data_IF_136884977300
#
_entry.id   IF_136884977300
#
_cell.length_a   1.000
_cell.length_b   1.000
_cell.length_c   1.000
_cell.angle_alpha   90.00
_cell.angle_beta   90.00
_cell.angle_gamma   90.00
#
_symmetry.space_group_name_H-M   'P 1'
#
loop_
_entity.id
_entity.type
_entity.pdbx_description
1 polymer ?
#
# COMPACT_ATOMS: atom_id res chain seq x y z
N UNK A 1 7.59 6.99 -0.61
CA UNK A 1 7.67 7.54 -2.27
C UNK A 1 6.46 6.90 -2.94
N UNK A 2 6.05 7.52 -3.89
CA UNK A 2 4.80 6.90 -4.34
C UNK A 2 5.28 5.28 -5.41
N UNK A 3 4.58 4.70 -5.10
CA UNK A 3 4.75 3.44 -6.29
C UNK A 3 4.03 3.10 -7.55
N UNK A 4 4.63 2.50 -8.45
CA UNK A 4 4.04 2.86 -9.47
C UNK A 4 2.65 2.14 -9.79
N UNK A 5 2.20 1.51 -8.61
CA UNK A 5 0.52 0.89 -9.06
C UNK A 5 0.15 2.34 -8.38
N UNK A 6 0.02 3.19 -7.64
CA UNK A 6 -0.12 4.24 -7.23
C UNK A 6 0.05 5.13 -7.96
N UNK A 7 0.99 5.53 -9.23
CA UNK A 7 1.01 6.24 -10.20
C UNK A 7 -0.10 6.06 -11.24
N UNK A 8 -0.22 5.00 -11.62
CA UNK A 8 -1.43 4.42 -12.52
C UNK A 8 -3.07 4.85 -11.98
N UNK A 9 -3.44 4.85 -11.11
CA UNK A 9 -4.35 5.07 -10.29
C UNK A 9 -5.45 5.66 -10.67
N UNK A 10 -5.15 7.15 -10.48
CA UNK A 10 -5.35 8.43 -11.05
C UNK A 10 -6.15 8.46 -12.83
N UNK A 11 -5.57 7.31 -13.07
CA UNK A 11 -5.71 7.24 -14.95
C UNK A 11 -6.80 5.92 -15.42
N UNK A 12 -7.36 5.38 -14.77
CA UNK A 12 -8.32 4.05 -14.57
C UNK A 12 -9.41 4.48 -15.39
N UNK A 13 -9.82 3.96 -16.30
CA UNK A 13 -9.86 4.23 -17.68
C UNK A 13 -9.76 4.69 -19.13
N UNK A 14 -8.85 5.19 -18.39
CA UNK A 14 -8.29 5.79 -19.91
C UNK A 14 -7.83 5.20 -21.13
N UNK A 15 -8.82 5.44 -22.14
CA UNK A 15 -8.71 4.47 -23.83
C UNK A 15 -7.13 5.22 -24.21
N UNK A 16 -7.07 4.20 -25.07
CA UNK A 16 -5.70 4.74 -26.41
C UNK A 16 -5.80 5.57 -26.80
N UNK A 17 -4.81 6.33 -27.66
CA UNK A 17 -4.84 7.70 -27.97
C UNK A 17 -5.35 8.79 -27.17
N UNK A 18 -6.42 8.87 -26.10
CA UNK A 18 -6.97 10.08 -25.15
C UNK A 18 -5.91 10.41 -23.83
N UNK A 19 -6.03 11.58 -23.36
CA UNK A 19 -5.55 11.85 -22.19
C UNK A 19 -4.14 11.35 -22.09
N UNK A 20 -3.43 10.23 -20.62
CA UNK A 20 -2.31 10.56 -20.59
C UNK A 20 -1.86 9.22 -21.32
N UNK A 21 -2.57 8.48 -22.09
CA UNK A 21 -1.90 7.33 -23.00
C UNK A 21 -1.28 8.05 -24.37
N UNK A 22 -1.93 9.25 -24.59
CA UNK A 22 -1.54 9.81 -25.83
C UNK A 22 -0.27 10.73 -25.80
N UNK A 23 -0.46 11.19 -24.21
CA UNK A 23 1.08 11.45 -22.99
C UNK A 23 2.21 10.65 -23.19
N UNK A 24 2.22 9.53 -23.06
CA UNK A 24 2.73 8.22 -22.97
C UNK A 24 3.53 7.58 -24.18
N UNK A 25 2.97 8.33 -25.42
CA UNK A 25 2.88 7.77 -26.44
C UNK A 25 3.92 8.64 -27.12
N UNK A 26 3.75 9.97 -27.13
CA UNK A 26 4.20 10.93 -27.36
C UNK A 26 5.74 10.79 -26.74
N UNK A 27 5.69 10.90 -25.34
CA UNK A 27 6.55 11.37 -24.48
C UNK A 27 8.06 9.63 -25.02
N UNK A 28 7.12 8.50 -25.21
CA UNK A 28 7.88 7.65 -26.14
C UNK A 28 8.10 7.36 -27.63
N UNK A 29 7.50 7.85 -28.29
CA UNK A 29 7.38 7.36 -29.37
C UNK A 29 7.79 9.55 -30.46
N UNK A 30 7.66 10.18 -29.92
CA UNK A 30 7.51 11.57 -30.33
C UNK A 30 6.27 11.95 -30.98
N UNK A 31 5.59 10.69 -30.93
CA UNK A 31 3.63 11.02 -31.77
C UNK A 31 2.77 9.99 -31.19
N UNK A 32 1.98 9.78 -31.89
CA UNK A 32 0.61 8.56 -31.55
C UNK A 32 0.90 7.60 -32.57
N UNK A 33 1.16 6.60 -32.39
CA UNK A 33 1.82 5.26 -33.15
C UNK A 33 0.49 4.22 -32.75
N UNK A 34 0.23 3.12 -33.38
CA UNK A 34 -0.42 2.01 -33.06
C UNK A 34 0.35 0.80 -32.71
N UNK A 35 0.73 0.90 -31.19
CA UNK A 35 2.07 0.02 -31.01
C UNK A 35 1.30 -0.97 -29.54
N UNK A 36 1.68 -1.97 -28.90
CA UNK A 36 1.23 -2.30 -27.66
C UNK A 36 1.96 -1.87 -26.66
N UNK A 37 1.08 -0.95 -25.74
CA UNK A 37 1.87 0.57 -24.80
C UNK A 37 1.68 -0.48 -23.49
N UNK A 38 2.39 -1.41 -22.83
CA UNK A 38 1.79 -1.64 -21.66
C UNK A 38 3.46 -2.05 -21.19
N UNK A 39 3.88 -2.29 -21.74
CA UNK A 39 6.06 -1.72 -21.67
C UNK A 39 5.69 -0.25 -21.52
N UNK A 40 5.54 0.54 -22.76
CA UNK A 40 5.72 2.07 -22.09
C UNK A 40 5.05 2.81 -21.51
N UNK A 41 3.82 1.85 -20.98
CA UNK A 41 3.29 2.72 -19.73
C UNK A 41 4.53 2.52 -18.55
N UNK A 42 4.30 1.09 -18.34
CA UNK A 42 5.27 1.12 -16.70
C UNK A 42 6.61 1.78 -17.36
N UNK A 43 6.79 2.12 -18.35
CA UNK A 43 8.46 2.98 -18.41
C UNK A 43 7.84 4.40 -18.07
N UNK A 44 6.92 4.82 -18.41
CA UNK A 44 6.42 6.47 -18.57
C UNK A 44 6.17 6.27 -16.63
N UNK A 45 5.30 5.71 -16.47
CA UNK A 45 5.35 5.81 -15.07
C UNK A 45 6.62 5.19 -13.58
N UNK A 46 7.42 4.06 -14.13
CA UNK A 46 8.19 4.38 -13.46
C UNK A 46 9.21 6.08 -13.89
N UNK A 47 9.31 6.53 -14.73
CA UNK A 47 10.07 7.38 -15.28
C UNK A 47 9.54 8.87 -14.14
N UNK A 48 8.17 9.17 -14.25
CA UNK A 48 7.28 9.85 -12.98
C UNK A 48 7.66 9.82 -11.60
N UNK A 49 8.28 8.63 -11.22
CA UNK A 49 8.40 8.14 -9.97
C UNK A 49 9.84 7.90 -9.49
N UNK A 50 10.78 8.05 -10.47
CA UNK A 50 12.29 7.88 -10.41
C UNK A 50 13.16 6.88 -10.56
N UNK A 51 12.25 5.66 -10.90
CA UNK A 51 12.65 4.24 -10.96
C UNK A 51 12.90 4.05 -12.00
N UNK A 52 12.96 4.36 -13.31
CA UNK A 52 13.34 4.12 -14.50
C UNK A 52 14.43 3.70 -14.49
N UNK A 53 15.67 3.62 -13.79
CA UNK A 53 16.97 3.27 -13.95
C UNK A 53 16.67 1.71 -13.74
N UNK A 54 15.78 1.24 -12.40
CA UNK A 54 16.14 -0.23 -11.91
C UNK A 54 15.22 -1.11 -12.79
N UNK A 55 14.58 -0.19 -13.78
CA UNK A 55 14.19 -1.07 -15.48
C UNK A 55 14.58 -1.30 -16.50
N UNK A 56 16.26 -0.77 -16.18
CA UNK A 56 17.21 -0.46 -17.36
C UNK A 56 17.02 0.40 -18.45
N UNK A 57 15.65 1.21 -18.15
CA UNK A 57 15.79 2.29 -19.08
C UNK A 57 14.34 2.47 -19.89
N UNK A 58 13.81 2.97 -20.65
CA UNK A 58 12.87 2.74 -21.69
C UNK A 58 12.66 1.67 -22.08
N UNK A 59 11.39 1.07 -22.30
CA UNK A 59 11.16 -0.17 -23.24
C UNK A 59 9.62 -0.25 -23.69
N UNK A 60 10.08 -0.38 -25.17
CA UNK A 60 8.39 -0.88 -25.23
C UNK A 60 8.28 -2.30 -25.85
N UNK A 61 9.09 -3.26 -25.57
CA UNK A 61 8.58 -4.61 -25.78
C UNK A 61 9.87 -5.09 -24.08
N UNK A 62 8.20 -6.20 -23.85
CA UNK A 62 8.14 -6.56 -22.62
C UNK A 62 9.12 -7.66 -22.56
N UNK A 63 9.77 -8.33 -23.36
CA UNK A 63 10.93 -9.30 -22.77
C UNK A 63 12.21 -8.43 -22.76
N UNK A 64 12.36 -7.15 -23.62
CA UNK A 64 13.62 -6.50 -23.42
C UNK A 64 13.66 -6.16 -22.45
N UNK A 65 12.48 -5.28 -21.88
CA UNK A 65 12.13 -4.46 -20.59
C UNK A 65 12.50 -5.61 -19.47
N UNK A 66 12.08 -6.89 -19.40
CA UNK A 66 12.56 -8.05 -18.55
C UNK A 66 14.28 -8.06 -18.31
N UNK A 67 14.46 -8.39 -19.49
CA UNK A 67 16.14 -8.71 -19.57
C UNK A 67 17.19 -7.48 -19.25
N UNK A 68 16.38 -6.09 -19.67
CA UNK A 68 17.05 -4.84 -18.77
C UNK A 68 17.25 -4.70 -17.39
N UNK A 69 16.06 -5.09 -16.54
CA UNK A 69 15.63 -4.87 -15.31
C UNK A 69 16.43 -6.26 -14.59
N UNK A 70 16.33 -7.29 -15.08
CA UNK A 70 17.30 -8.31 -14.33
C UNK A 70 18.40 -7.87 -14.67
N UNK A 71 19.21 -7.26 -15.51
CA UNK A 71 20.93 -6.79 -15.49
C UNK A 71 21.13 -5.58 -15.18
N UNK A 72 19.84 -4.60 -14.77
CA UNK A 72 20.07 -3.27 -13.40
C UNK A 72 20.01 -3.89 -12.28
N UNK A 73 18.88 -4.09 -11.91
CA UNK A 73 18.91 -5.28 -10.97
C UNK A 73 20.64 -5.86 -10.29
N UNK A 74 21.16 -7.07 -11.12
CA UNK A 74 22.47 -6.97 -10.91
C UNK A 74 23.51 -6.46 -10.86
N UNK A 75 22.92 -5.37 -11.46
CA UNK A 75 24.37 -3.62 -11.49
C UNK A 75 24.11 -3.48 -10.61
N UNK A 76 23.18 -3.10 -10.00
CA UNK A 76 22.60 -1.97 -8.94
C UNK A 76 22.61 -2.85 -7.42
N UNK A 77 22.25 -3.43 -7.41
CA UNK A 77 21.46 -3.98 -6.53
C UNK A 77 20.24 -3.55 -5.77
N UNK A 78 19.43 -2.81 -6.26
CA UNK A 78 18.15 -2.29 -6.46
C UNK A 78 17.18 -2.93 -6.35
N UNK A 79 16.35 -3.09 -5.99
CA UNK A 79 14.92 -3.75 -6.02
C UNK A 79 15.34 -5.52 -5.51
N UNK A 80 14.36 -6.51 -6.48
CA UNK A 80 14.35 -7.89 -6.03
C UNK A 80 14.16 -8.09 -7.59
N UNK A 81 14.57 -9.10 -8.08
CA UNK A 81 14.04 -9.97 -9.41
C UNK A 81 14.52 -11.33 -9.02
N UNK A 82 13.05 -12.23 -9.73
CA UNK A 82 12.68 -13.16 -9.20
C UNK A 82 12.06 -13.88 -10.63
N UNK A 83 12.67 -14.94 -11.54
CA UNK A 83 11.64 -15.71 -12.14
C UNK A 83 10.84 -16.77 -11.53
N UNK A 84 9.85 -17.05 -12.33
CA UNK A 84 8.72 -17.85 -11.78
C UNK A 84 8.94 -18.66 -10.33
N UNK A 85 10.31 -19.79 -10.67
CA UNK A 85 10.10 -20.91 -10.34
C UNK A 85 11.57 -20.20 -8.69
N UNK A 86 11.31 -19.29 -8.81
CA UNK A 86 12.85 -18.51 -7.81
C UNK A 86 11.33 -17.84 -6.75
N UNK A 87 10.69 -17.46 -7.16
CA UNK A 87 9.86 -16.45 -6.26
C UNK A 87 9.08 -17.64 -4.58
N UNK A 88 10.25 -16.66 -3.62
CA UNK A 88 9.80 -17.33 -2.11
C UNK A 88 8.21 -17.73 -2.35
N UNK A 89 7.80 -19.42 -1.59
CA UNK A 89 6.77 -20.07 -1.58
C UNK A 89 6.39 -18.95 -0.71
N UNK A 90 5.10 -18.57 -0.37
CA UNK A 90 4.27 -17.40 0.93
C UNK A 90 4.60 -16.21 0.69
N UNK A 91 5.36 -15.98 -0.40
CA UNK A 91 5.87 -14.18 -0.44
C UNK A 91 4.86 -13.40 -1.07
N UNK A 92 4.39 -12.50 -0.04
CA UNK A 92 3.56 -11.29 -0.44
C UNK A 92 3.79 -10.77 -1.50
N UNK A 93 2.98 -10.45 -2.54
CA UNK A 93 3.80 -9.60 -3.70
C UNK A 93 2.29 -8.28 -3.26
N UNK A 94 3.57 -7.44 -3.09
CA UNK A 94 2.38 -5.85 -2.76
C UNK A 94 2.12 -5.27 -4.10
N UNK A 95 1.48 -4.46 -4.17
CA UNK A 95 0.88 -3.54 -5.25
C UNK A 95 2.26 -2.44 -4.87
N UNK A 96 3.01 -1.96 -6.13
CA UNK A 96 4.06 -1.65 -7.12
C UNK A 96 5.10 -2.57 -7.46
N UNK A 97 4.97 -3.88 -6.99
CA UNK A 97 5.31 -5.16 -7.52
C UNK A 97 5.47 -5.13 -9.82
N UNK A 98 6.06 -5.28 -10.04
CA UNK A 98 6.06 -5.64 -11.78
C UNK A 98 6.14 -6.70 -11.68
N UNK A 99 4.93 -7.13 -13.43
CA UNK A 99 4.81 -8.16 -13.33
C UNK A 99 4.99 -8.55 -14.69
N UNK A 100 5.82 -9.93 -15.09
CA UNK A 100 5.88 -10.16 -16.55
C UNK A 100 5.02 -11.20 -16.44
N UNK A 101 4.37 -10.89 -17.66
CA UNK A 101 3.31 -11.60 -17.71
C UNK A 101 3.87 -13.06 -18.70
N UNK A 102 3.18 -14.31 -18.94
CA UNK A 102 3.49 -14.98 -20.28
C UNK A 102 2.02 -15.56 -20.45
N UNK A 103 1.20 -15.77 -21.69
CA UNK A 103 0.44 -15.97 -21.88
C UNK A 103 0.20 -17.52 -22.86
N UNK A 104 1.40 -17.41 -23.67
CA UNK A 104 1.72 -19.10 -24.30
C UNK A 104 2.63 -19.76 -23.20
N UNK A 105 2.69 -20.81 -23.99
CA UNK A 105 3.83 -21.51 -23.45
C UNK A 105 5.37 -21.04 -23.02
N UNK A 106 6.03 -21.55 -22.25
CA UNK A 106 7.54 -20.87 -21.97
C UNK A 106 7.98 -21.64 -22.92
N UNK A 107 9.27 -20.98 -23.30
CA UNK A 107 9.93 -19.97 -22.75
C UNK A 107 9.70 -18.53 -23.19
N UNK A 108 9.78 -17.34 -22.19
CA UNK A 108 9.04 -16.31 -23.04
C UNK A 108 10.11 -16.12 -23.55
N UNK A 109 10.18 -15.29 -25.13
CA UNK A 109 10.97 -15.29 -26.13
C UNK A 109 10.13 -13.28 -26.69
N UNK A 110 11.18 -12.75 -27.62
CA UNK A 110 10.48 -11.62 -28.35
C UNK A 110 9.21 -11.63 -28.90
N UNK A 111 8.98 -13.21 -29.50
CA UNK A 111 8.00 -13.08 -30.49
C UNK A 111 6.74 -13.70 -29.39
N UNK A 112 7.07 -14.33 -28.25
CA UNK A 112 5.80 -14.68 -26.87
C UNK A 112 4.93 -13.76 -27.22
N UNK A 113 3.25 -14.13 -26.80
CA UNK A 113 2.39 -13.22 -26.10
C UNK A 113 2.66 -13.11 -24.91
N UNK A 114 2.67 -11.99 -24.55
CA UNK A 114 3.15 -11.65 -23.20
C UNK A 114 2.73 -9.82 -22.89
N UNK A 115 2.86 -9.79 -21.52
CA UNK A 115 2.42 -8.71 -20.79
C UNK A 115 2.96 -8.23 -19.87
N UNK A 116 2.97 -7.04 -19.56
CA UNK A 116 3.84 -6.56 -18.32
C UNK A 116 2.77 -5.34 -17.40
N UNK A 117 2.41 -5.09 -16.43
CA UNK A 117 1.90 -4.71 -15.39
C UNK A 117 2.46 -4.78 -13.85
N UNK A 118 1.35 -4.28 -13.03
CA UNK A 118 1.96 -3.99 -11.67
C UNK A 118 0.61 -4.86 -10.85
N UNK A 119 1.11 -5.01 -9.54
CA UNK A 119 -0.36 -5.70 -8.85
C UNK A 119 -0.46 -4.65 -8.24
N UNK A 120 -2.04 -4.69 -8.62
CA UNK A 120 -3.30 -3.59 -7.51
C UNK A 120 -3.39 -4.06 -6.07
N UNK A 121 -3.67 -5.25 -5.85
CA UNK A 121 -3.85 -5.92 -4.63
C UNK A 121 -2.93 -6.93 -4.46
N UNK A 122 -2.45 -6.47 -3.18
CA UNK A 122 -1.74 -7.84 -2.44
C UNK A 122 -2.22 -8.93 -2.32
N UNK A 123 -1.35 -10.04 -2.68
CA UNK A 123 -1.45 -11.31 -2.67
C UNK A 123 -0.30 -12.40 -2.34
N UNK A 124 -1.01 -13.47 -1.92
CA UNK A 124 0.30 -14.37 -1.07
C UNK A 124 0.43 -15.25 -2.62
N UNK A 125 2.04 -15.34 -3.05
CA UNK A 125 2.33 -16.05 -3.88
C UNK A 125 2.05 -17.59 -3.75
N UNK A 126 1.39 -18.55 -4.06
CA UNK A 126 0.74 -19.72 -4.39
C UNK A 126 1.53 -21.06 -5.30
N UNK A 127 1.69 -19.97 -6.47
CA UNK A 127 2.09 -20.67 -7.81
C UNK A 127 0.48 -21.16 -8.73
N UNK A 128 -1.03 -20.83 -7.90
CA UNK A 128 -2.15 -21.22 -8.48
C UNK A 128 -3.22 -20.10 -7.72
N UNK A 129 -4.48 -19.87 -8.30
CA UNK A 129 -5.12 -18.97 -7.76
C UNK A 129 -4.95 -17.31 -8.69
N UNK A 130 -5.50 -17.28 -8.45
CA UNK A 130 -5.99 -15.49 -9.34
C UNK A 130 -5.62 -14.12 -8.41
N UNK A 131 -5.22 -13.05 -9.13
CA UNK A 131 -4.89 -12.05 -8.59
C UNK A 131 -4.95 -10.62 -9.26
N UNK A 132 -5.40 -9.78 -8.83
CA UNK A 132 -5.58 -8.45 -9.38
C UNK A 132 -4.45 -7.04 -10.18
N UNK A 133 -4.11 -7.10 -10.91
CA UNK A 133 -3.42 -6.64 -11.71
C UNK A 133 -4.07 -5.14 -12.25
N UNK A 134 -3.04 -3.91 -12.24
CA UNK A 134 -3.31 -2.42 -12.68
C UNK A 134 -2.24 -2.16 -13.79
N UNK A 135 -2.72 -2.10 -15.21
CA UNK A 135 -1.56 -1.43 -16.47
C UNK A 135 -1.81 -1.25 -17.33
N UNK A 136 -1.72 -0.59 -18.28
CA UNK A 136 -2.14 0.05 -19.62
C UNK A 136 -2.01 -1.06 -20.42
N UNK A 137 -2.38 -0.80 -21.50
CA UNK A 137 -3.10 -1.81 -22.96
C UNK A 137 -3.97 -3.17 -22.51
N UNK A 138 -4.58 -2.86 -21.43
CA UNK A 138 -5.40 -4.06 -20.92
C UNK A 138 -6.88 -3.76 -21.59
N UNK A 139 -7.22 -4.49 -23.01
CA UNK A 139 -8.14 -4.29 -24.00
C UNK A 139 -8.55 -2.39 -24.19
N UNK A 140 -7.22 -2.10 -24.36
CA UNK A 140 -7.08 -0.31 -25.76
C UNK A 140 -7.09 0.50 -24.39
N UNK A 141 -7.03 -0.15 -22.73
CA UNK A 141 -7.27 1.24 -21.45
C UNK A 141 -6.49 0.81 -20.47
N UNK A 142 -5.96 1.88 -20.00
CA UNK A 142 -5.87 1.65 -18.05
C UNK A 142 -6.67 0.86 -17.33
N UNK A 143 -6.60 -0.32 -16.79
CA UNK A 143 -8.04 -0.70 -16.11
C UNK A 143 -7.33 -2.08 -15.08
N UNK A 144 -8.14 -1.98 -14.28
CA UNK A 144 -7.67 -2.91 -13.11
C UNK A 144 -8.07 -4.82 -13.82
N UNK A 145 -7.45 -5.68 -14.33
CA UNK A 145 -8.02 -6.74 -14.70
C UNK A 145 -7.76 -7.99 -12.89
N UNK A 146 -8.23 -9.21 -13.76
CA UNK A 146 -7.66 -10.62 -12.75
C UNK A 146 -7.17 -11.35 -13.98
N UNK A 147 -5.73 -11.70 -13.22
CA UNK A 147 -5.10 -12.68 -13.66
C UNK A 147 -4.75 -13.89 -13.06
N UNK A 148 -4.59 -15.51 -13.53
CA UNK A 148 -4.23 -16.62 -13.04
C UNK A 148 -2.68 -16.45 -12.79
N UNK A 149 -2.51 -16.34 -11.37
CA UNK A 149 -1.14 -17.04 -10.80
C UNK A 149 -0.11 -17.70 -11.99
N UNK A 150 -0.53 -18.32 -12.45
CA UNK A 150 0.18 -18.92 -13.51
C UNK A 150 0.79 -18.68 -14.75
N UNK A 151 0.56 -17.32 -14.83
CA UNK A 151 0.74 -16.48 -16.19
C UNK A 151 1.63 -15.53 -16.00
N UNK A 152 2.28 -15.55 -14.43
CA UNK A 152 3.19 -14.79 -14.07
C UNK A 152 4.53 -15.61 -14.56
N UNK A 153 5.42 -14.91 -15.33
CA UNK A 153 6.67 -15.66 -15.65
C UNK A 153 8.17 -15.04 -14.70
N UNK A 154 7.93 -13.75 -14.33
CA UNK A 154 8.95 -13.47 -13.93
C UNK A 154 8.40 -11.81 -12.53
N UNK A 155 8.89 -11.96 -11.91
CA UNK A 155 8.59 -10.38 -11.30
C UNK A 155 9.64 -9.90 -10.74
N UNK A 156 9.25 -8.22 -10.61
CA UNK A 156 10.62 -7.00 -9.95
C UNK A 156 9.60 -6.42 -8.88
N UNK A 157 10.38 -6.63 -7.39
CA UNK A 157 9.83 -5.84 -6.82
C UNK A 157 10.72 -4.70 -6.58
N UNK A 158 10.71 -3.28 -7.24
CA UNK A 158 11.35 -2.04 -7.34
C UNK A 158 12.03 -1.83 -5.93
N UNK A 159 12.72 -1.11 -5.82
CA UNK A 159 13.37 -0.16 -4.70
C UNK A 159 12.63 0.87 -4.64
N UNK A 160 11.60 1.50 -3.99
CA UNK A 160 10.94 2.91 -4.10
C UNK A 160 11.94 3.95 -3.60
N UNK A 161 13.03 3.28 -3.06
CA UNK A 161 13.79 4.37 -2.12
C UNK A 161 13.20 4.66 -1.21
N UNK A 162 12.77 3.61 0.11
CA UNK A 162 12.77 4.18 1.32
C UNK A 162 13.79 5.66 1.72
N UNK A 163 13.32 6.53 2.04
CA UNK A 163 13.48 7.05 2.74
C UNK A 163 12.31 6.00 3.79
N UNK A 164 13.62 5.34 4.02
CA UNK A 164 13.07 4.74 5.76
C UNK A 164 12.56 5.47 6.73
N UNK A 165 11.65 6.62 6.61
CA UNK A 165 11.04 7.23 7.31
C UNK A 165 10.91 6.74 8.79
N UNK A 166 10.72 5.44 8.47
CA UNK A 166 10.56 4.30 9.50
C UNK A 166 11.18 3.44 9.38
N UNK A 167 12.19 2.92 10.52
CA UNK A 167 12.94 1.43 10.35
C UNK A 167 11.59 0.43 10.94
N UNK A 168 11.95 -0.96 10.46
CA UNK A 168 11.30 -1.80 10.63
C UNK A 168 11.90 -2.07 12.19
N UNK A 169 10.77 -2.21 13.18
CA UNK A 169 10.44 -2.35 14.70
C UNK A 169 10.03 -4.01 14.93
N UNK A 170 10.61 -4.40 15.83
CA UNK A 170 10.32 -5.84 16.23
C UNK A 170 10.59 -5.60 17.74
N UNK A 171 10.26 -7.03 18.58
CA UNK A 171 10.31 -7.01 20.10
C UNK A 171 12.14 -7.00 20.18
N UNK A 172 12.66 -6.22 21.09
CA UNK A 172 13.81 -6.11 21.14
C UNK A 172 14.21 -4.95 21.31
N UNK A 173 13.78 -4.09 20.24
CA UNK A 173 14.55 -2.70 19.45
C UNK A 173 13.98 -1.84 20.52
N UNK A 174 14.87 -0.84 20.18
CA UNK A 174 14.87 0.51 21.59
C UNK A 174 14.92 2.09 20.22
N UNK A 175 14.75 2.77 21.00
CA UNK A 175 15.34 4.07 20.41
C UNK A 175 13.61 5.20 19.57
N UNK A 176 14.09 6.17 19.58
CA UNK A 176 12.84 7.57 18.99
C UNK A 176 12.25 6.87 18.03
N UNK A 177 11.76 5.84 17.18
CA UNK A 177 11.34 5.55 16.09
C UNK A 177 10.31 4.32 17.19
N UNK A 178 10.82 3.43 17.91
CA UNK A 178 9.94 2.70 19.14
C UNK A 178 9.03 3.67 20.18
N UNK A 179 9.73 4.77 20.04
CA UNK A 179 8.51 6.11 20.86
C UNK A 179 7.65 6.92 20.07
N UNK A 180 7.82 7.01 18.92
CA UNK A 180 7.58 7.17 18.01
C UNK A 180 6.21 6.35 17.31
N UNK A 181 6.36 4.99 16.71
CA UNK A 181 5.51 4.02 16.94
C UNK A 181 4.14 4.31 17.78
N UNK A 182 5.17 3.60 19.66
CA UNK A 182 4.24 3.67 20.67
C UNK A 182 3.45 5.00 21.05
N UNK A 183 3.46 6.15 20.03
CA UNK A 183 2.78 7.48 20.38
C UNK A 183 1.67 7.34 19.34
N UNK A 184 2.02 6.78 17.93
CA UNK A 184 1.19 6.98 16.81
C UNK A 184 -0.21 5.54 17.30
N UNK A 185 0.34 4.57 17.90
CA UNK A 185 -0.43 3.75 18.21
C UNK A 185 -1.29 4.02 19.66
N UNK A 186 -0.92 4.71 20.40
CA UNK A 186 -1.89 5.50 21.12
C UNK A 186 -2.59 6.17 20.98
N UNK A 187 -2.49 7.28 19.85
CA UNK A 187 -3.12 8.14 19.42
C UNK A 187 -4.08 7.56 18.29
N UNK A 188 -4.22 6.08 18.07
CA UNK A 188 -4.90 5.16 17.07
C UNK A 188 -6.11 4.45 18.15
N UNK A 189 -6.04 4.07 19.42
CA UNK A 189 -6.34 3.64 20.50
C UNK A 189 -5.70 2.67 20.32
N UNK A 190 -5.02 2.08 20.05
CA UNK A 190 -4.33 0.54 19.77
C UNK A 190 -3.77 0.46 21.38
N UNK A 191 -3.67 -0.32 22.34
CA UNK A 191 -3.40 -0.41 23.88
C UNK A 191 -2.57 -1.85 23.73
N UNK A 192 -2.15 -1.71 25.04
CA UNK A 192 -1.32 -3.57 25.13
C UNK A 192 -2.56 -4.15 25.42
N UNK A 193 -2.18 -5.61 26.06
CA UNK A 193 -3.33 -6.90 26.22
C UNK A 193 -3.84 -6.34 27.26
N UNK A 194 -3.87 -5.07 28.27
CA UNK A 194 -4.53 -4.88 29.36
C UNK A 194 -5.68 -3.61 29.01
N UNK A 195 -5.59 -3.70 28.09
CA UNK A 195 -6.29 -2.26 27.57
C UNK A 195 -5.74 -0.50 27.76
N UNK A 196 -4.33 -0.96 28.29
CA UNK A 196 -3.57 0.03 28.76
C UNK A 196 -3.23 0.90 28.00
N UNK A 197 -2.93 2.54 27.88
CA UNK A 197 -1.77 2.97 26.93
C UNK A 197 -0.60 2.59 26.72
N UNK A 198 0.50 2.59 25.95
CA UNK A 198 1.85 2.22 26.00
C UNK A 198 2.34 3.12 26.49
N UNK A 199 3.39 3.06 27.69
CA UNK A 199 4.68 4.36 27.58
C UNK A 199 5.46 4.39 27.06
N UNK A 200 5.82 5.55 26.50
CA UNK A 200 6.71 6.13 25.94
C UNK A 200 7.85 6.24 25.96
N UNK A 201 8.54 5.22 26.41
CA UNK A 201 9.73 4.47 27.04
C UNK A 201 11.17 4.30 25.74
N UNK A 202 10.45 3.99 24.47
CA UNK A 202 11.12 3.45 23.53
C UNK A 202 11.33 2.23 23.72
N UNK A 203 10.81 1.57 24.20
CA UNK A 203 11.24 -0.15 24.24
C UNK A 203 10.26 -1.07 23.48
N UNK A 204 10.58 -1.62 22.44
CA UNK A 204 9.58 -2.56 21.78
C UNK A 204 9.21 -3.79 22.54
N UNK A 205 8.67 -3.41 23.69
CA UNK A 205 8.41 -4.64 25.12
C UNK A 205 7.21 -5.48 24.18
N UNK A 206 6.87 -6.57 25.46
CA UNK A 206 5.51 -7.27 25.01
C UNK A 206 4.43 -6.28 25.35
N UNK A 207 4.60 -5.27 25.98
CA UNK A 207 3.37 -4.38 25.47
C UNK A 207 3.21 -3.75 24.19
N UNK A 208 4.23 -3.46 23.65
CA UNK A 208 4.51 -2.50 21.74
C UNK A 208 4.00 -3.16 21.03
N UNK A 209 4.49 -4.90 21.27
CA UNK A 209 3.97 -6.01 20.37
C UNK A 209 2.52 -6.37 20.32
N UNK A 210 1.61 -6.48 21.71
CA UNK A 210 0.57 -6.70 21.70
C UNK A 210 -0.27 -5.60 21.11
N UNK A 211 0.19 -4.10 20.89
CA UNK A 211 -0.71 -3.30 20.88
C UNK A 211 -0.40 -3.30 18.98
N UNK A 212 0.86 -3.68 18.22
CA UNK A 212 1.11 -4.18 17.13
C UNK A 212 0.12 -5.26 16.31
N UNK A 213 0.42 -6.16 17.12
CA UNK A 213 -0.14 -7.14 16.83
C UNK A 213 -2.02 -6.91 16.45
N UNK A 214 -2.63 -6.29 17.69
CA UNK A 214 -4.10 -5.32 17.74
C UNK A 214 -3.98 -4.77 15.90
N UNK A 215 -3.17 -3.98 16.23
CA UNK A 215 -3.58 -2.52 15.23
C UNK A 215 -3.38 -3.62 13.37
N UNK A 216 -2.46 -4.58 13.54
CA UNK A 216 -2.49 -5.49 12.04
C UNK A 216 -3.75 -6.48 12.12
N UNK A 217 -4.38 -6.85 13.42
CA UNK A 217 -5.30 -7.22 13.05
C UNK A 217 -6.66 -6.66 12.48
N UNK A 218 -6.57 -5.62 12.98
CA UNK A 218 -7.69 -4.45 12.52
C UNK A 218 -7.66 -3.88 11.47
N UNK A 219 -6.84 -4.08 11.02
CA UNK A 219 -6.60 -3.48 9.66
C UNK A 219 -6.09 -4.24 8.46
N UNK A 220 -6.22 -5.60 9.11
CA UNK A 220 -6.13 -7.03 7.90
C UNK A 220 -4.96 -6.91 7.47
N UNK A 221 -4.13 -6.97 8.45
CA UNK A 221 -2.81 -7.41 7.74
C UNK A 221 -2.28 -8.60 8.23
N UNK A 222 -0.78 -8.42 7.80
CA UNK A 222 -0.35 -9.69 8.49
C UNK A 222 -0.42 -9.69 9.81
N UNK A 223 -0.54 -10.69 10.45
CA UNK A 223 -0.83 -10.16 12.19
C UNK A 223 1.04 -11.22 12.39
N UNK A 224 2.16 -10.53 12.74
CA UNK A 224 3.35 -10.81 12.72
C UNK A 224 3.72 -10.36 13.94
N UNK A 225 3.84 -9.07 14.26
CA UNK A 225 3.87 -7.97 15.53
C UNK A 225 4.96 -7.35 15.35
N UNK A 226 5.66 -7.53 13.93
CA UNK A 226 6.30 -6.77 13.09
C UNK A 226 6.08 -5.09 12.54
N UNK A 227 6.60 -4.06 13.10
CA UNK A 227 5.80 -3.07 12.60
C UNK A 227 6.96 -2.92 11.19
N UNK A 228 6.84 -3.39 10.09
CA UNK A 228 7.48 -3.18 8.98
C UNK A 228 7.35 -2.17 8.09
N UNK A 229 7.41 -2.07 6.94
CA UNK A 229 7.09 -0.87 5.69
C UNK A 229 5.67 -0.98 6.07
N UNK A 230 5.03 -1.80 5.59
CA UNK A 230 3.46 -1.81 5.13
C UNK A 230 2.73 -1.45 6.29
N UNK A 231 2.95 -1.76 7.81
CA UNK A 231 2.41 -1.48 9.31
C UNK A 231 2.49 -0.41 9.32
N UNK A 232 4.07 0.34 8.78
CA UNK A 232 4.21 1.96 9.21
C UNK A 232 3.58 2.94 7.82
N UNK A 233 3.35 2.23 6.78
CA UNK A 233 2.14 3.05 5.93
C UNK A 233 1.34 3.14 6.08
N UNK A 234 0.37 1.95 6.90
CA UNK A 234 -0.78 1.90 7.07
C UNK A 234 -1.24 2.78 8.45
N UNK A 235 -0.57 2.78 9.44
CA UNK A 235 -0.10 3.58 10.36
C UNK A 235 0.09 5.23 10.20
N UNK A 236 0.65 5.46 9.11
CA UNK A 236 0.71 6.85 8.82
C UNK A 236 -0.72 7.17 7.87
N UNK A 237 -1.12 6.53 7.45
CA UNK A 237 -2.74 6.37 6.39
C UNK A 237 -4.00 7.08 7.78
N UNK A 238 -3.72 5.92 8.39
CA UNK A 238 -4.39 6.64 9.77
C UNK A 238 -4.41 7.66 10.44
N UNK A 239 -2.87 7.95 10.82
CA UNK A 239 -2.48 9.38 11.18
C UNK A 239 -2.83 10.16 10.61
N UNK A 240 -2.84 10.37 8.95
CA UNK A 240 -3.71 11.55 8.21
C UNK A 240 -5.02 11.80 8.27
N UNK A 241 -5.68 10.93 8.84
CA UNK A 241 -7.13 11.17 9.30
C UNK A 241 -7.70 11.59 10.34
N UNK A 242 -6.63 11.58 11.57
CA UNK A 242 -6.59 12.37 12.67
C UNK A 242 -7.25 13.77 12.77
N UNK A 243 -7.64 14.01 13.52
CA UNK A 243 -8.18 15.47 13.21
C UNK A 243 -8.92 16.13 14.73
N UNK A 244 -8.98 17.06 15.34
CA UNK A 244 -9.30 17.86 16.54
C UNK A 244 -10.99 18.21 15.96
N UNK A 245 -11.48 17.85 17.17
CA UNK A 245 -12.76 18.49 16.99
C UNK A 245 -13.29 18.95 18.33
N UNK A 246 -14.66 19.50 18.08
CA UNK A 246 -15.39 20.32 19.57
C UNK A 246 -16.65 19.56 19.96
N UNK A 247 -17.16 19.31 20.78
CA UNK A 247 -18.19 18.99 21.08
C UNK A 247 -19.31 20.23 21.63
N UNK A 248 -20.57 19.82 20.31
CA UNK A 248 -21.16 21.28 20.43
C UNK A 248 -22.67 20.81 21.28
N UNK A 249 -22.60 19.55 21.99
CA UNK A 249 -23.32 19.51 22.81
C UNK A 249 -23.42 17.66 23.47
N UNK A 250 -23.70 17.87 24.81
CA UNK A 250 -23.28 16.96 25.80
C UNK A 250 -24.07 15.45 24.70
N UNK A 251 -23.06 14.73 25.25
CA UNK A 251 -23.42 13.65 24.21
C UNK A 251 -23.29 12.33 24.98
N UNK A 252 -23.59 10.86 24.57
CA UNK A 252 -23.05 9.70 25.49
C UNK A 252 -21.44 9.23 24.54
N UNK A 253 -20.35 8.79 25.17
CA UNK A 253 -19.50 8.40 24.58
C UNK A 253 -20.00 6.57 24.96
N UNK A 254 -19.89 5.89 23.91
CA UNK A 254 -20.49 4.53 23.43
C UNK A 254 -19.02 3.51 23.64
N UNK A 255 -19.26 2.25 23.78
CA UNK A 255 -18.10 1.25 23.66
C UNK A 255 -17.88 1.13 22.40
N UNK A 256 -18.89 1.24 21.13
CA UNK A 256 -18.91 0.86 19.83
C UNK A 256 -20.06 1.63 18.87
N UNK A 257 -19.13 1.89 17.66
CA UNK A 257 -19.77 2.58 16.63
C UNK A 257 -21.09 2.73 16.32
N UNK A 258 -22.53 2.72 17.45
CA UNK A 258 -23.95 2.54 17.41
C UNK A 258 -24.61 3.18 18.39
N UNK A 259 -25.96 3.36 18.50
CA UNK A 259 -26.99 3.51 19.61
C UNK A 259 -26.88 2.48 20.48
N UNK A 260 -26.73 0.93 20.02
CA UNK A 260 -27.09 -0.24 20.31
C UNK A 260 -25.99 -0.48 21.20
N UNK A 261 -24.71 0.18 21.75
CA UNK A 261 -23.96 -0.24 22.26
C UNK A 261 -24.09 0.58 23.73
N UNK A 262 -23.09 -0.03 24.74
CA UNK A 262 -23.31 0.37 26.35
C UNK A 262 -22.74 1.65 26.16
N UNK A 263 -23.52 2.96 26.81
CA UNK A 263 -22.72 3.82 27.34
C UNK A 263 -21.51 3.89 28.29
N UNK A 264 -20.12 4.46 27.64
CA UNK A 264 -19.09 4.20 28.82
C UNK A 264 -18.79 5.46 29.45
N UNK A 265 -19.24 7.12 28.64
CA UNK A 265 -19.38 8.19 30.19
C UNK A 265 -19.79 8.98 28.91
N UNK A 266 -20.01 10.05 29.48
CA UNK A 266 -20.65 11.12 28.61
C UNK A 266 -19.48 12.21 28.69
N UNK A 267 -19.18 12.94 27.09
CA UNK A 267 -18.49 13.84 26.48
C UNK A 267 -19.49 15.45 26.90
N UNK A 268 -18.45 16.36 27.13
CA UNK A 268 -19.11 17.31 27.57
C UNK A 268 -19.30 18.56 26.28
N UNK A 269 -19.91 19.49 26.24
CA UNK A 269 -20.63 20.80 25.68
C UNK A 269 -19.34 21.31 25.56
N UNK A 270 -18.56 22.15 24.35
CA UNK A 270 -17.50 22.99 24.55
C UNK A 270 -16.43 21.48 24.45
N UNK A 271 -16.09 20.62 24.88
CA UNK A 271 -14.66 20.10 25.12
C UNK A 271 -14.18 19.60 23.78
N UNK A 272 -13.08 19.22 24.35
CA UNK A 272 -12.20 19.18 22.47
C UNK A 272 -11.11 17.91 22.74
N UNK A 273 -11.04 16.97 21.66
CA UNK A 273 -11.17 15.61 21.46
C UNK A 273 -9.92 15.21 20.08
N UNK A 274 -9.48 14.70 20.13
CA UNK A 274 -9.11 14.06 18.73
C UNK A 274 -9.98 13.03 18.09
N UNK A 275 -10.35 12.88 17.05
CA UNK A 275 -10.78 12.30 16.28
C UNK A 275 -9.66 11.23 15.66
N UNK A 276 -9.78 9.66 15.72
CA UNK A 276 -8.85 8.94 15.38
C UNK A 276 -9.59 8.21 14.01
N UNK A 277 -10.49 8.14 14.17
CA UNK A 277 -11.17 7.24 12.70
C UNK A 277 -12.28 7.81 13.15
N UNK A 278 -13.27 7.37 11.58
CA UNK A 278 -14.77 7.46 12.29
C UNK A 278 -15.35 5.66 11.11
N UNK A 279 -16.42 5.69 11.32
CA UNK A 279 -17.26 4.77 10.64
C UNK A 279 -18.91 4.67 11.13
N UNK A 280 -19.30 4.36 9.80
CA UNK A 280 -20.67 4.63 9.89
C UNK A 280 -21.38 6.09 10.48
N UNK A 281 -20.69 7.15 10.83
CA UNK A 281 -21.03 8.38 10.98
C UNK A 281 -20.96 8.32 12.34
N UNK A 282 -19.88 7.65 13.17
CA UNK A 282 -19.80 7.42 14.34
C UNK A 282 -18.13 8.06 14.70
N UNK A 283 -17.22 8.52 15.41
CA UNK A 283 -16.52 9.08 15.80
C UNK A 283 -15.71 8.17 17.10
N UNK A 284 -14.75 7.25 16.19
CA UNK A 284 -13.46 7.55 17.75
C UNK A 284 -12.44 8.32 18.43
N UNK A 285 -13.13 8.73 19.95
CA UNK A 285 -11.97 9.47 20.37
C UNK A 285 -11.27 8.04 21.28
N UNK A 286 -9.65 8.36 20.92
CA UNK A 286 -8.88 7.65 22.02
C UNK A 286 -8.72 8.08 23.35
N UNK A 287 -9.12 9.06 23.76
CA UNK A 287 -9.54 9.09 25.10
C UNK A 287 -10.32 9.94 24.94
N UNK A 288 -11.96 9.33 25.93
CA UNK A 288 -12.13 8.25 26.96
C UNK A 288 -12.09 7.18 26.39
N UNK A 289 -11.49 6.56 25.13
CA UNK A 289 -11.41 5.50 24.26
C UNK A 289 -12.76 5.59 24.32
N UNK A 290 -13.68 5.53 22.88
CA UNK A 290 -15.13 5.47 22.52
C UNK A 290 -15.50 6.21 22.05
N UNK A 291 -16.98 6.10 21.33
CA UNK A 291 -17.51 6.56 20.30
C UNK A 291 -18.19 7.41 20.37
N UNK A 292 -18.29 8.51 19.83
CA UNK A 292 -19.53 9.52 19.93
C UNK A 292 -19.87 9.93 18.35
N UNK A 293 -21.27 10.35 17.81
CA UNK A 293 -22.02 10.35 17.18
C UNK A 293 -21.17 12.09 16.45
N UNK A 294 -20.82 11.84 14.64
CA UNK A 294 -20.40 12.36 14.25
C UNK A 294 -21.52 14.12 13.75
N UNK A 295 -22.49 13.62 14.31
CA UNK A 295 -23.58 14.81 14.01
C UNK A 295 -23.80 15.86 15.03
N UNK A 296 -22.41 15.23 16.21
CA UNK A 296 -22.62 16.48 16.79
C UNK A 296 -21.13 16.72 17.71
N UNK A 297 -20.35 16.48 16.74
CA UNK A 297 -18.85 17.61 16.38
C UNK A 297 -18.61 18.49 15.42
N UNK A 298 -17.42 19.42 15.83
CA UNK A 298 -17.41 20.21 14.53
C UNK A 298 -15.70 20.33 14.58
N UNK A 299 -14.89 20.08 13.48
CA UNK A 299 -13.54 19.98 13.35
C UNK A 299 -13.02 21.31 13.25
N UNK A 300 -12.65 21.72 14.32
CA UNK A 300 -11.64 22.98 14.62
C UNK A 300 -9.77 22.80 14.45
#
# INVERSE_FOLDING_TARGET
MKTITEAFLPYIGTREYNGIVAEIQRWFYGGLVKASWCATSVSYFANEIGILDQLGGKNENVYQMMKATEKAQKKTGKGSFYYRDKIPKGMILQPGTIVFMLTSSPPMTETSSKHVTTVYQGFTWKGSGSWKALGGNQSDQIKVSTYAQANIYAIFVPDYGTEEKHPTLRRGDKGEAVKELQADLNRQGYRDASGRELELDGSYGPRTEAAVLHMQMDQKLVVDGICGPITWARLDELMAQVRTVKVVTDLNCRMGPGKDFPIKTIVWEGEIYLVAREEDGWAYLPSPDGWVSTSYIETI
#
